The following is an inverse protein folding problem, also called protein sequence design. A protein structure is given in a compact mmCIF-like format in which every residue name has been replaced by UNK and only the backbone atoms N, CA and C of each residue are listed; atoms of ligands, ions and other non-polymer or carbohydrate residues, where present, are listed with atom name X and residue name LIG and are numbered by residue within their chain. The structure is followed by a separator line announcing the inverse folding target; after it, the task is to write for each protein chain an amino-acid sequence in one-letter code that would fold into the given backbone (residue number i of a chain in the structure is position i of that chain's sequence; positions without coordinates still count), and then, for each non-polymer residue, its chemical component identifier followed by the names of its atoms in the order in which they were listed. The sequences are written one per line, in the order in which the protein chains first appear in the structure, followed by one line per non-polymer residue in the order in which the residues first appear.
data_IF_960470914744
#
_entry.id   IF_960470914744
#
_cell.length_a   1.000
_cell.length_b   1.000
_cell.length_c   1.000
_cell.angle_alpha   90.00
_cell.angle_beta   90.00
_cell.angle_gamma   90.00
#
_symmetry.space_group_name_H-M   'P 1'
#
loop_
_entity.id
_entity.type
_entity.pdbx_description
1 polymer ?
#
# COMPACT_ATOMS: atom_id res chain seq x y z
N UNK A 1 8.01 5.03 17.69
CA UNK A 1 6.44 5.40 17.78
C UNK A 1 6.77 6.88 17.65
N UNK A 2 6.00 7.45 16.45
CA UNK A 2 5.62 8.35 16.17
C UNK A 2 4.10 9.33 16.53
N UNK A 3 4.33 10.68 17.00
CA UNK A 3 3.67 11.06 17.83
C UNK A 3 2.97 12.47 16.81
N UNK A 4 1.27 11.92 16.47
CA UNK A 4 1.04 13.10 16.31
C UNK A 4 0.02 13.90 16.80
N UNK A 5 -0.22 15.33 16.86
CA UNK A 5 -0.90 16.09 17.48
C UNK A 5 -2.04 17.11 16.52
N UNK A 6 -3.37 17.06 17.10
CA UNK A 6 -3.85 17.70 16.66
C UNK A 6 -4.89 18.48 17.70
N UNK A 7 -5.45 19.66 16.77
CA UNK A 7 -6.02 20.45 17.47
C UNK A 7 -7.47 20.37 16.59
N UNK A 8 -8.60 20.11 17.57
CA UNK A 8 -9.98 20.34 17.71
C UNK A 8 -10.27 21.10 17.81
N UNK A 9 -11.87 22.00 17.38
CA UNK A 9 -12.66 22.55 18.24
C UNK A 9 -13.66 21.65 19.15
N UNK A 10 -13.87 22.32 20.30
CA UNK A 10 -14.77 21.76 21.11
C UNK A 10 -15.64 21.00 20.62
N UNK A 11 -16.39 21.52 19.78
CA UNK A 11 -17.50 20.66 18.66
C UNK A 11 -16.92 19.29 17.93
N UNK A 12 -16.16 19.48 17.10
CA UNK A 12 -15.27 18.36 16.90
C UNK A 12 -14.83 17.40 17.60
N UNK A 13 -14.04 17.36 18.86
CA UNK A 13 -14.27 16.53 19.58
C UNK A 13 -15.23 15.60 20.11
N UNK A 14 -15.98 16.55 20.95
CA UNK A 14 -17.18 15.80 21.52
C UNK A 14 -18.27 14.92 19.90
N UNK A 15 -18.37 15.60 18.98
CA UNK A 15 -19.04 14.57 17.62
C UNK A 15 -18.11 13.30 17.80
N UNK A 16 -16.58 13.41 17.38
CA UNK A 16 -16.07 12.00 17.62
C UNK A 16 -15.79 11.29 19.01
N UNK A 17 -16.34 11.92 19.51
CA UNK A 17 -16.39 11.18 21.13
C UNK A 17 -17.57 10.37 21.14
N UNK A 18 -18.59 11.16 20.83
CA UNK A 18 -19.65 10.11 20.73
C UNK A 18 -20.36 9.71 19.90
N UNK A 19 -19.24 9.26 18.61
CA UNK A 19 -19.41 8.45 17.37
C UNK A 19 -18.47 7.12 18.55
N UNK A 20 -17.63 7.35 19.08
CA UNK A 20 -16.61 6.15 19.21
C UNK A 20 -17.03 5.73 20.64
N UNK A 21 -18.04 6.55 21.54
CA UNK A 21 -18.36 5.84 22.86
C UNK A 21 -19.47 4.43 21.83
N UNK A 22 -19.91 4.96 20.77
CA UNK A 22 -21.40 3.49 20.33
C UNK A 22 -20.25 2.49 19.89
N UNK A 23 -19.37 2.27 20.37
CA UNK A 23 -18.36 1.00 20.18
C UNK A 23 -17.20 0.86 21.22
N UNK A 24 -17.50 1.94 22.43
CA UNK A 24 -16.86 1.67 23.88
C UNK A 24 -15.19 1.82 23.22
N UNK A 25 -14.46 3.24 21.97
CA UNK A 25 -13.38 4.30 22.16
C UNK A 25 -13.71 5.39 22.94
N UNK A 26 -12.08 5.66 23.19
CA UNK A 26 -11.97 6.97 23.67
C UNK A 26 -11.70 7.84 22.48
N UNK A 27 -11.39 9.55 22.59
CA UNK A 27 -10.87 9.71 21.49
C UNK A 27 -10.03 9.85 20.53
N UNK A 28 -8.89 9.30 21.13
CA UNK A 28 -7.76 8.81 20.55
C UNK A 28 -7.47 7.59 19.02
N UNK A 29 -8.63 6.54 20.15
CA UNK A 29 -8.33 5.23 19.45
C UNK A 29 -10.17 5.53 18.32
N UNK A 30 -10.72 6.38 18.63
CA UNK A 30 -11.23 7.33 17.25
C UNK A 30 -10.68 7.88 16.20
N UNK A 31 -10.00 8.40 16.65
CA UNK A 31 -9.08 9.68 15.77
C UNK A 31 -8.40 8.57 14.51
N UNK A 32 -7.71 7.68 15.48
CA UNK A 32 -6.57 6.62 14.84
C UNK A 32 -7.83 6.19 13.72
N UNK A 33 -8.63 5.58 14.41
CA UNK A 33 -9.44 4.47 13.32
C UNK A 33 -10.22 5.65 12.13
N UNK A 34 -10.42 7.01 12.06
CA UNK A 34 -10.73 7.44 10.95
C UNK A 34 -9.75 7.58 10.19
N UNK A 35 -8.58 8.38 10.71
CA UNK A 35 -7.12 7.96 10.26
C UNK A 35 -6.67 6.85 9.29
N UNK A 36 -6.72 6.20 9.98
CA UNK A 36 -6.75 4.21 9.20
C UNK A 36 -7.86 4.35 7.79
N UNK A 37 -8.98 4.78 8.56
CA UNK A 37 -9.66 4.33 7.26
C UNK A 37 -9.68 5.16 5.86
N UNK A 38 -9.63 6.44 6.50
CA UNK A 38 -8.98 7.72 5.29
C UNK A 38 -7.78 7.34 4.35
N UNK A 39 -6.67 6.53 5.36
CA UNK A 39 -5.46 6.09 4.72
C UNK A 39 -5.61 5.14 3.85
N UNK A 40 -6.40 3.89 4.49
CA UNK A 40 -6.95 2.84 3.74
C UNK A 40 -7.27 3.45 1.92
N UNK A 41 -8.25 4.16 2.04
CA UNK A 41 -9.25 4.74 0.83
C UNK A 41 -8.29 5.67 -0.23
N UNK A 42 -7.08 6.09 0.65
CA UNK A 42 -5.90 7.05 -0.49
C UNK A 42 -5.03 5.76 -1.05
N UNK A 43 -4.80 4.20 -0.17
CA UNK A 43 -3.96 3.43 0.12
C UNK A 43 -4.51 2.59 -1.58
N UNK A 44 -5.68 2.38 -1.46
CA UNK A 44 -6.63 1.54 -2.27
C UNK A 44 -6.67 2.27 -3.78
N UNK A 45 -6.63 3.77 -4.01
CA UNK A 45 -6.85 4.12 -5.21
C UNK A 45 -5.49 4.89 -5.73
N UNK A 46 -4.35 4.95 -5.15
CA UNK A 46 -2.65 4.95 -5.47
C UNK A 46 -2.52 3.61 -5.22
N UNK A 47 -2.05 2.57 -6.58
CA UNK A 47 -1.32 1.61 -6.43
C UNK A 47 0.29 2.38 -6.25
N UNK A 48 0.50 1.69 -4.94
CA UNK A 48 2.16 2.39 -4.35
C UNK A 48 2.81 2.21 -5.48
N UNK A 49 3.61 2.75 -6.51
CA UNK A 49 4.41 3.08 -7.44
C UNK A 49 6.02 3.10 -7.02
N UNK A 50 6.51 2.38 -6.49
CA UNK A 50 8.13 2.42 -5.67
C UNK A 50 8.78 2.36 -6.48
N UNK A 51 9.39 3.79 -6.96
CA UNK A 51 10.78 3.86 -8.20
C UNK A 51 11.45 2.90 -8.07
N UNK A 52 11.75 2.44 -9.02
CA UNK A 52 13.14 1.14 -9.54
C UNK A 52 14.41 1.73 -9.39
N UNK A 53 15.17 0.75 -9.24
CA UNK A 53 16.85 1.61 -9.25
C UNK A 53 16.95 1.74 -11.08
N UNK A 54 17.92 2.62 -11.14
CA UNK A 54 17.87 3.06 -12.52
C UNK A 54 18.51 1.39 -13.49
N UNK A 55 19.09 0.79 -12.97
CA UNK A 55 19.61 -0.52 -12.98
C UNK A 55 18.50 -1.75 -13.52
N UNK A 56 17.87 -1.74 -12.95
CA UNK A 56 16.95 -2.84 -12.28
C UNK A 56 15.48 -2.22 -13.49
N UNK A 57 15.31 -0.64 -13.65
CA UNK A 57 14.73 -0.13 -14.83
C UNK A 57 15.22 -0.52 -16.27
N UNK A 58 16.23 -0.53 -16.44
CA UNK A 58 17.04 -0.82 -17.76
C UNK A 58 16.96 -2.31 -17.98
N UNK A 59 17.54 -3.27 -16.87
CA UNK A 59 16.89 -4.24 -16.94
C UNK A 59 15.80 -4.94 -17.47
N UNK A 60 14.75 -4.20 -16.34
CA UNK A 60 13.13 -5.15 -16.89
C UNK A 60 12.84 -4.20 -18.36
N UNK A 61 13.26 -3.31 -18.94
CA UNK A 61 12.97 -3.16 -20.34
C UNK A 61 13.52 -3.23 -21.28
N UNK A 62 14.75 -4.22 -21.03
CA UNK A 62 15.35 -5.31 -21.76
C UNK A 62 15.13 -6.46 -22.05
N UNK A 63 13.99 -6.97 -20.75
CA UNK A 63 13.51 -8.43 -20.80
C UNK A 63 12.63 -8.27 -21.80
N UNK A 64 11.34 -7.40 -21.27
CA UNK A 64 10.11 -6.95 -22.20
C UNK A 64 10.69 -6.73 -23.28
N UNK A 65 11.45 -6.44 -24.36
CA UNK A 65 11.73 -6.37 -25.28
C UNK A 65 12.22 -7.77 -25.91
N UNK A 66 13.04 -8.49 -24.88
CA UNK A 66 13.42 -10.14 -25.54
C UNK A 66 12.05 -11.02 -25.17
N UNK A 67 11.18 -10.65 -24.62
CA UNK A 67 9.63 -11.16 -24.63
C UNK A 67 8.95 -10.47 -25.80
N UNK A 68 9.48 -9.35 -25.94
CA UNK A 68 8.44 -9.44 -27.55
C UNK A 68 8.69 -9.67 -28.79
N UNK A 69 10.20 -10.01 -28.84
CA UNK A 69 11.19 -10.41 -29.87
C UNK A 69 10.67 -11.81 -30.22
N UNK A 70 10.20 -12.46 -28.78
CA UNK A 70 10.11 -14.08 -28.85
C UNK A 70 10.92 -15.54 -28.68
N UNK A 71 11.88 -14.15 -27.57
CA UNK A 71 12.82 -15.05 -27.23
C UNK A 71 13.00 -15.58 -25.83
N UNK A 72 11.76 -15.51 -25.26
CA UNK A 72 11.24 -16.34 -24.01
C UNK A 72 10.44 -17.50 -24.10
N UNK A 73 10.43 -18.65 -23.36
CA UNK A 73 9.60 -19.22 -24.04
C UNK A 73 8.77 -19.71 -22.35
N UNK A 74 7.36 -19.64 -22.43
CA UNK A 74 6.48 -20.39 -20.92
C UNK A 74 7.28 -21.57 -20.23
N UNK A 75 7.56 -21.74 -19.19
CA UNK A 75 7.64 -23.16 -18.75
C UNK A 75 6.34 -23.24 -17.67
N UNK A 76 5.98 -24.23 -17.66
CA UNK A 76 4.71 -24.92 -17.13
C UNK A 76 5.06 -26.00 -16.03
N UNK A 77 6.18 -26.32 -15.81
CA UNK A 77 6.84 -27.44 -15.15
C UNK A 77 7.93 -26.68 -14.06
N UNK A 78 7.73 -26.81 -12.39
CA UNK A 78 8.50 -26.24 -11.91
C UNK A 78 10.04 -26.86 -11.82
N UNK A 79 9.95 -28.41 -11.82
CA UNK A 79 11.07 -28.68 -12.34
C UNK A 79 11.70 -28.76 -13.11
N UNK A 80 10.84 -28.30 -14.67
CA UNK A 80 11.79 -27.63 -15.94
C UNK A 80 12.72 -26.65 -15.50
N UNK A 81 12.20 -25.99 -14.27
CA UNK A 81 12.60 -24.24 -14.49
C UNK A 81 13.89 -24.40 -13.42
N UNK A 82 14.12 -25.86 -12.38
CA UNK A 82 14.83 -25.31 -11.60
C UNK A 82 16.31 -26.39 -12.41
N UNK A 83 15.68 -27.40 -13.28
CA UNK A 83 16.84 -27.58 -14.07
C UNK A 83 17.38 -27.03 -14.66
N UNK A 84 16.89 -26.07 -15.54
CA UNK A 84 17.39 -25.12 -16.71
C UNK A 84 18.35 -23.34 -15.99
N UNK A 85 18.37 -23.65 -14.60
CA UNK A 85 19.23 -22.41 -14.13
C UNK A 85 20.62 -23.00 -13.74
#
# INVERSE_FOLDING_TARGET
MTKVQLSLTTQEATLLENYGSQFGYNLPKTIRFFISKASEEILKNEVLTFKMSKKTEENGLKALEEHRLGKTHEMSDVDEFFNSL
#
